data_IF_506019940931
#
_entry.id   IF_506019940931
#
_cell.length_a   1.000
_cell.length_b   1.000
_cell.length_c   1.000
_cell.angle_alpha   90.00
_cell.angle_beta   90.00
_cell.angle_gamma   90.00
#
_symmetry.space_group_name_H-M   'P 1'
#
loop_
_entity.id
_entity.type
_entity.pdbx_description
1 polymer ?
#
# COMPACT_ATOMS: atom_id res chain seq x y z
N UNK A 1 4.91 18.04 8.16
CA UNK A 1 4.04 18.65 7.85
C UNK A 1 2.92 17.45 7.84
N UNK A 2 1.99 18.31 8.73
CA UNK A 2 -0.08 17.73 8.84
C UNK A 2 -0.86 18.55 8.39
N UNK A 3 -1.52 18.08 7.94
CA UNK A 3 -2.62 19.18 7.02
C UNK A 3 -3.98 18.90 7.42
N UNK A 4 -4.69 19.68 8.06
CA UNK A 4 -6.36 18.62 8.09
C UNK A 4 -7.27 19.45 8.10
N UNK A 5 -8.52 19.26 7.94
CA UNK A 5 -9.57 19.65 7.19
C UNK A 5 -9.94 21.25 7.73
N UNK A 6 -9.91 21.38 8.91
CA UNK A 6 -10.50 23.15 9.25
C UNK A 6 -10.01 23.95 8.78
N UNK A 7 -8.78 23.71 8.42
CA UNK A 7 -7.57 24.84 7.42
C UNK A 7 -7.73 25.18 5.98
N UNK A 8 -8.79 23.88 5.28
CA UNK A 8 -9.62 24.46 4.14
C UNK A 8 -9.04 25.64 2.97
N UNK A 9 -10.18 26.89 3.85
CA UNK A 9 -10.38 28.24 2.75
C UNK A 9 -8.87 29.15 3.68
N UNK A 10 -8.46 28.73 4.51
CA UNK A 10 -6.84 29.48 4.81
C UNK A 10 -5.89 28.82 4.18
N UNK A 11 -5.78 27.46 3.61
CA UNK A 11 -5.19 26.55 3.03
C UNK A 11 -4.92 26.13 1.89
N UNK A 12 -6.25 27.16 0.85
CA UNK A 12 -5.85 27.16 -0.45
C UNK A 12 -4.43 28.27 -0.35
N UNK A 13 -4.38 29.49 0.14
CA UNK A 13 -3.03 30.08 -0.05
C UNK A 13 -1.98 29.05 0.47
N UNK A 14 -2.07 28.27 1.62
CA UNK A 14 -1.07 27.35 2.22
C UNK A 14 -0.44 25.88 0.89
N UNK A 15 -1.33 25.36 0.37
CA UNK A 15 -0.93 24.47 -1.02
C UNK A 15 -0.22 25.13 -1.25
N UNK A 16 -0.65 26.23 -2.26
CA UNK A 16 0.46 26.85 -3.19
C UNK A 16 2.09 27.12 -2.54
N UNK A 17 1.89 27.84 -1.20
CA UNK A 17 3.08 28.25 -0.73
C UNK A 17 4.20 26.51 -0.31
N UNK A 18 3.34 25.84 -0.19
CA UNK A 18 3.97 24.24 0.03
C UNK A 18 4.37 23.91 -0.90
N UNK A 19 3.80 23.84 -2.33
CA UNK A 19 3.79 23.97 -3.63
C UNK A 19 5.12 24.64 -4.28
N UNK A 20 5.37 25.83 -3.92
CA UNK A 20 6.68 26.18 -3.97
C UNK A 20 7.90 26.29 -3.00
N UNK A 21 7.80 25.38 -2.25
CA UNK A 21 8.80 24.52 -1.03
C UNK A 21 9.18 23.36 -1.30
N UNK A 22 8.72 22.39 -2.45
CA UNK A 22 8.50 21.02 -2.62
C UNK A 22 9.89 20.48 -3.04
N UNK A 23 10.67 21.38 -3.82
CA UNK A 23 11.89 20.55 -4.14
C UNK A 23 12.66 20.44 -3.05
N UNK A 24 12.50 21.04 -1.82
CA UNK A 24 13.30 20.57 -0.88
C UNK A 24 12.69 19.46 0.39
N UNK A 25 11.37 19.04 -0.38
CA UNK A 25 10.63 17.73 0.79
C UNK A 25 11.42 16.54 0.02
N UNK A 26 11.48 15.62 0.93
CA UNK A 26 11.77 14.68 0.41
C UNK A 26 10.64 13.25 1.48
N UNK A 27 9.87 13.81 2.27
CA UNK A 27 8.47 13.19 2.80
C UNK A 27 7.73 13.96 2.76
N UNK A 28 6.81 13.67 2.17
CA UNK A 28 5.52 14.11 2.43
C UNK A 28 4.29 13.38 2.76
N UNK A 29 3.51 13.41 4.05
CA UNK A 29 2.23 12.58 4.45
C UNK A 29 0.76 13.62 4.11
N UNK A 30 -0.06 13.13 3.21
CA UNK A 30 -0.74 13.95 3.26
C UNK A 30 -2.13 12.89 4.14
N UNK A 31 -2.68 13.27 4.80
CA UNK A 31 -3.43 12.69 6.00
C UNK A 31 -5.22 13.00 5.80
N UNK A 32 -6.24 12.38 5.71
CA UNK A 32 -7.31 13.09 5.72
C UNK A 32 -7.81 13.82 4.42
N UNK A 33 -7.22 13.97 3.62
CA UNK A 33 -7.94 14.86 2.13
C UNK A 33 -9.02 14.19 1.85
N UNK A 34 -9.94 13.70 2.53
CA UNK A 34 -11.73 13.40 2.01
C UNK A 34 -12.27 15.03 1.81
N UNK A 35 -12.71 14.86 0.68
CA UNK A 35 -13.84 15.97 0.09
C UNK A 35 -13.11 17.08 0.08
N UNK A 36 -11.87 17.07 -0.78
CA UNK A 36 -10.88 18.15 -1.37
C UNK A 36 -11.30 17.71 -2.89
N UNK A 37 -11.52 19.41 -3.79
CA UNK A 37 -11.85 19.01 -4.96
C UNK A 37 -10.67 18.63 -5.90
N UNK A 38 -10.58 17.43 -6.98
CA UNK A 38 -9.88 17.52 -7.64
C UNK A 38 -9.25 18.31 -8.53
N UNK A 39 -9.96 19.37 -8.76
CA UNK A 39 -9.26 20.60 -9.62
C UNK A 39 -8.58 20.99 -8.61
N UNK A 40 -8.77 21.46 -7.59
CA UNK A 40 -8.07 21.99 -6.63
C UNK A 40 -6.90 21.69 -6.33
N UNK A 41 -6.66 19.93 -6.52
CA UNK A 41 -5.51 19.59 -5.73
C UNK A 41 -4.28 19.04 -6.79
N UNK A 42 -4.67 19.07 -8.35
CA UNK A 42 -4.14 18.64 -9.41
C UNK A 42 -3.25 19.38 -9.44
N UNK A 43 -3.27 20.57 -9.21
CA UNK A 43 -1.47 22.07 -9.45
C UNK A 43 -0.47 21.52 -8.72
N UNK A 44 -1.08 21.46 -7.73
CA UNK A 44 -0.30 20.40 -6.28
C UNK A 44 0.48 19.52 -7.13
N UNK A 45 -0.60 18.32 -7.15
CA UNK A 45 0.72 17.12 -7.50
C UNK A 45 1.09 17.19 -8.93
N UNK A 46 0.67 18.57 -9.62
CA UNK A 46 1.78 18.67 -10.68
C UNK A 46 3.19 18.75 -10.20
N UNK A 47 2.95 20.27 -9.29
CA UNK A 47 4.24 20.64 -8.36
C UNK A 47 5.21 19.50 -7.92
N UNK A 48 4.90 18.44 -7.43
CA UNK A 48 5.06 17.28 -6.99
C UNK A 48 5.80 16.36 -7.68
N UNK A 49 5.34 16.71 -9.03
CA UNK A 49 5.97 15.80 -9.71
C UNK A 49 7.61 16.14 -10.68
N UNK A 50 8.34 17.38 -10.06
CA UNK A 50 9.11 17.74 -10.56
C UNK A 50 9.94 17.76 -8.96
N UNK A 51 9.53 17.32 -8.23
CA UNK A 51 10.02 17.03 -6.72
C UNK A 51 11.06 16.12 -6.36
N UNK A 52 12.19 16.63 -5.06
CA UNK A 52 13.08 15.50 -4.46
C UNK A 52 12.32 14.45 -3.79
N UNK A 53 10.61 14.20 -4.00
CA UNK A 53 10.34 13.23 -2.85
C UNK A 53 10.68 11.75 -3.20
N UNK A 54 11.27 11.44 -1.68
CA UNK A 54 11.39 9.98 -1.66
C UNK A 54 10.80 9.12 -1.14
N UNK A 55 9.65 9.64 -0.05
CA UNK A 55 8.37 9.10 0.60
C UNK A 55 7.31 10.07 0.31
N UNK A 56 6.14 9.32 0.08
CA UNK A 56 4.82 9.78 0.04
C UNK A 56 3.69 8.60 0.72
N UNK A 57 3.57 9.54 1.71
CA UNK A 57 2.06 8.75 2.35
C UNK A 57 0.74 9.64 1.60
N UNK A 58 -0.25 9.00 1.27
CA UNK A 58 -1.47 9.67 1.25
C UNK A 58 -2.61 8.09 1.91
N UNK A 59 -3.14 9.16 3.00
CA UNK A 59 -4.28 8.48 3.97
C UNK A 59 -5.62 9.09 3.65
N UNK A 60 -7.15 8.76 3.38
CA UNK A 60 -8.02 9.17 2.84
C UNK A 60 -7.72 10.24 1.72
N UNK A 61 -7.47 9.59 0.81
CA UNK A 61 -7.10 10.32 -0.45
C UNK A 61 -8.57 10.29 -1.57
N UNK A 62 -9.68 10.60 -1.03
CA UNK A 62 -10.58 10.40 -1.81
C UNK A 62 -11.24 11.67 -2.37
N UNK A 63 -11.90 11.97 -3.50
CA UNK A 63 -12.84 12.94 -3.79
C UNK A 63 -14.30 12.86 -4.27
N UNK A 64 -15.26 13.08 -3.65
CA UNK A 64 -16.71 13.04 -4.04
C UNK A 64 -16.61 13.25 -6.04
N UNK A 65 -16.58 12.32 -6.87
CA UNK A 65 -17.05 13.54 -8.24
C UNK A 65 -15.85 11.89 -9.15
N UNK A 66 -16.62 11.17 -10.02
CA UNK A 66 -15.73 9.47 -10.84
C UNK A 66 -15.29 9.84 -11.25
N UNK A 67 -15.39 10.99 -12.21
CA UNK A 67 -14.46 11.01 -13.51
C UNK A 67 -13.01 11.59 -13.52
N UNK A 68 -13.32 12.66 -12.42
CA UNK A 68 -11.91 13.43 -12.51
C UNK A 68 -10.56 13.01 -11.76
N UNK A 69 -10.87 11.92 -11.14
CA UNK A 69 -10.36 10.85 -9.63
C UNK A 69 -9.10 10.06 -10.36
N UNK A 70 -9.95 9.39 -11.52
CA UNK A 70 -8.47 8.92 -12.18
C UNK A 70 -7.86 9.47 -12.96
N UNK A 71 -8.36 10.76 -13.67
CA UNK A 71 -6.87 11.64 -14.20
C UNK A 71 -6.38 11.69 -13.11
N UNK A 72 -6.55 12.31 -11.68
CA UNK A 72 -5.56 12.70 -11.09
C UNK A 72 -4.68 11.71 -10.16
N UNK A 73 -5.71 10.46 -9.83
CA UNK A 73 -4.55 9.10 -10.08
C UNK A 73 -3.41 8.65 -10.57
N UNK A 74 -3.82 8.95 -12.03
CA UNK A 74 -3.06 8.79 -13.21
C UNK A 74 -1.95 9.24 -12.78
N UNK A 75 -2.13 11.11 -12.77
CA UNK A 75 -0.73 11.60 -12.52
C UNK A 75 -0.09 11.52 -11.23
N UNK A 76 -0.31 10.96 -9.90
CA UNK A 76 0.03 10.51 -9.77
C UNK A 76 1.51 9.41 -9.73
N UNK A 77 0.37 8.68 -10.50
CA UNK A 77 1.12 6.96 -11.02
C UNK A 77 2.45 7.54 -12.24
N UNK A 78 2.46 8.66 -12.64
CA UNK A 78 3.30 8.88 -13.64
C UNK A 78 4.24 10.10 -13.11
N UNK A 79 4.47 10.40 -12.12
CA UNK A 79 4.97 11.72 -11.40
C UNK A 79 5.97 11.86 -10.78
N UNK A 80 6.76 10.40 -10.33
CA UNK A 80 8.07 10.46 -9.25
C UNK A 80 8.91 10.03 -9.61
N UNK A 81 9.57 10.55 -10.54
CA UNK A 81 11.14 9.82 -10.67
C UNK A 81 12.13 9.39 -9.53
N UNK A 82 11.80 10.18 -8.35
CA UNK A 82 12.83 9.65 -7.23
C UNK A 82 11.77 8.97 -6.22
N UNK A 83 10.57 8.81 -6.15
CA UNK A 83 10.02 7.89 -4.97
C UNK A 83 10.56 6.95 -4.99
N UNK A 84 10.71 6.54 -3.69
CA UNK A 84 11.09 4.77 -3.03
C UNK A 84 10.17 4.35 -2.17
N UNK A 85 9.49 5.41 -1.32
CA UNK A 85 8.28 5.02 -0.35
C UNK A 85 7.39 5.11 -0.80
N UNK A 86 5.93 4.36 -1.09
CA UNK A 86 4.77 4.82 -1.10
C UNK A 86 3.74 4.12 0.03
N UNK A 87 2.91 4.80 0.91
CA UNK A 87 2.19 4.43 1.26
C UNK A 87 0.63 4.86 1.02
N UNK A 88 -0.30 4.03 0.60
CA UNK A 88 -1.55 4.65 0.20
C UNK A 88 -2.43 3.90 1.36
N UNK A 89 -3.25 4.30 1.86
CA UNK A 89 -4.50 4.19 2.25
C UNK A 89 -5.85 4.94 2.50
N UNK A 90 -6.89 3.70 2.15
CA UNK A 90 -8.34 4.12 1.14
C UNK A 90 -9.10 4.20 2.20
N UNK A 91 -9.86 4.78 2.19
CA UNK A 91 -10.86 5.87 3.13
C UNK A 91 -11.88 4.39 3.88
N UNK A 92 -12.92 4.77 4.44
CA UNK A 92 -13.87 4.16 5.38
C UNK A 92 -14.91 4.15 4.87
N UNK A 93 -15.74 2.92 5.11
CA UNK A 93 -16.82 2.42 5.12
C UNK A 93 -17.51 2.79 4.20
N UNK A 94 -17.82 3.78 3.63
CA UNK A 94 -18.83 4.69 2.49
C UNK A 94 -18.64 4.41 1.05
N UNK A 95 -17.00 4.41 0.81
CA UNK A 95 -16.80 4.19 -0.74
C UNK A 95 -16.81 3.02 -1.36
N UNK A 96 -17.99 2.46 -2.67
CA UNK A 96 -17.99 1.13 -3.37
C UNK A 96 -16.53 0.38 -3.31
N UNK A 97 -16.51 -0.85 -3.39
CA UNK A 97 -15.45 -1.96 -3.54
C UNK A 97 -15.47 -1.69 -4.65
N UNK A 98 -15.97 -2.01 -5.75
CA UNK A 98 -15.76 -1.88 -7.35
C UNK A 98 -15.25 -0.41 -7.96
N UNK A 99 -15.39 0.55 -7.03
CA UNK A 99 -14.29 1.72 -7.57
C UNK A 99 -13.21 1.35 -6.55
N UNK A 100 -12.93 1.46 -5.83
CA UNK A 100 -11.58 0.92 -5.54
C UNK A 100 -10.93 -0.18 -6.23
N UNK A 101 -10.94 -1.27 -6.50
CA UNK A 101 -10.54 -2.26 -7.48
C UNK A 101 -9.88 -1.46 -8.79
N UNK A 102 -11.10 -0.93 -10.05
CA UNK A 102 -10.56 0.31 -10.94
C UNK A 102 -9.44 1.31 -10.22
N UNK A 103 -9.57 1.85 -9.43
CA UNK A 103 -8.67 2.78 -8.82
C UNK A 103 -6.76 1.99 -8.70
N UNK A 104 -7.28 0.86 -7.73
CA UNK A 104 -5.81 0.14 -7.68
C UNK A 104 -5.27 -0.10 -8.80
N UNK A 105 -6.23 -0.53 -9.57
CA UNK A 105 -5.53 -0.82 -10.99
C UNK A 105 -4.55 -0.23 -11.68
N UNK A 106 -5.45 1.23 -12.16
CA UNK A 106 -4.84 2.17 -12.65
C UNK A 106 -3.81 2.22 -12.43
N UNK A 107 -4.17 2.89 -11.05
CA UNK A 107 -2.74 3.49 -10.00
C UNK A 107 -1.39 2.47 -10.02
N UNK A 108 -1.59 0.81 -10.26
CA UNK A 108 0.08 0.21 -10.63
C UNK A 108 -0.09 -0.22 -11.72
N UNK A 109 -0.62 0.56 -12.82
CA UNK A 109 -0.83 -0.22 -14.22
C UNK A 109 0.19 1.39 -15.08
N UNK A 110 -0.01 2.56 -13.82
CA UNK A 110 1.12 3.66 -14.50
C UNK A 110 2.03 4.08 -13.43
N UNK A 111 1.90 3.24 -12.12
CA UNK A 111 3.26 3.60 -11.24
C UNK A 111 4.84 3.06 -11.88
N UNK A 112 5.72 3.84 -11.65
CA UNK A 112 6.94 3.22 -12.38
C UNK A 112 7.48 2.48 -10.87
N UNK A 113 6.92 0.95 -10.73
CA UNK A 113 7.24 0.19 -10.32
C UNK A 113 9.22 -0.15 -10.22
N UNK A 114 9.51 0.28 -10.96
CA UNK A 114 11.32 0.06 -10.69
C UNK A 114 11.96 0.92 -9.69
N UNK A 115 11.83 1.45 -9.17
CA UNK A 115 12.46 2.93 -8.20
C UNK A 115 11.70 2.44 -6.68
N UNK A 116 10.43 2.26 -6.25
CA UNK A 116 9.91 1.88 -5.14
C UNK A 116 10.26 0.74 -4.65
N UNK A 117 11.06 0.89 -3.64
CA UNK A 117 11.90 -0.34 -2.53
C UNK A 117 10.98 -0.40 -1.73
N UNK A 118 9.96 -0.15 -0.88
CA UNK A 118 8.80 -0.15 -0.21
C UNK A 118 7.78 0.45 -0.16
N UNK A 119 6.53 -0.50 -0.69
CA UNK A 119 4.70 -0.29 -0.49
C UNK A 119 4.41 -0.35 0.80
N UNK A 120 4.00 0.44 0.95
CA UNK A 120 2.26 0.01 2.28
C UNK A 120 1.04 0.33 1.90
N UNK A 121 0.35 -0.53 1.48
CA UNK A 121 -1.17 -0.50 1.32
C UNK A 121 -2.20 -0.80 2.03
N UNK A 122 -3.08 0.38 2.68
CA UNK A 122 -4.09 0.06 3.82
C UNK A 122 -5.78 -0.34 2.99
N UNK A 123 -6.00 -1.42 2.53
CA UNK A 123 -7.40 -1.65 0.92
C UNK A 123 -8.23 -2.18 2.31
N UNK A 124 -9.62 -1.99 1.63
CA UNK A 124 -10.98 -2.35 2.77
C UNK A 124 -11.33 -3.95 2.29
N UNK A 125 -10.79 -4.85 1.28
CA UNK A 125 -10.79 -5.98 0.69
C UNK A 125 -9.68 -6.56 0.02
N UNK A 126 -9.36 -7.51 0.02
CA UNK A 126 -8.65 -8.29 -0.73
C UNK A 126 -9.18 -8.63 -2.27
N UNK A 127 -10.45 -8.97 -1.89
CA UNK A 127 -10.99 -9.24 -3.38
C UNK A 127 -11.33 -8.10 -4.25
N UNK A 128 -10.55 -7.22 -4.09
CA UNK A 128 -10.32 -5.94 -5.00
C UNK A 128 -9.07 -6.23 -5.83
N UNK A 129 -8.03 -6.51 -5.23
CA UNK A 129 -6.92 -6.90 -6.23
C UNK A 129 -6.99 -8.68 -6.39
N UNK A 130 -6.64 -8.42 -7.82
CA UNK A 130 -5.58 -9.24 -8.46
C UNK A 130 -4.25 -9.73 -8.00
N UNK A 131 -4.27 -10.74 -6.76
CA UNK A 131 -2.79 -10.85 -6.35
C UNK A 131 -2.12 -11.20 -6.85
N UNK A 132 -1.92 -11.90 -8.79
CA UNK A 132 -0.85 -12.26 -9.18
C UNK A 132 -0.19 -10.70 -9.89
N UNK A 133 -1.66 -9.80 -10.37
CA UNK A 133 -1.46 -8.55 -10.48
C UNK A 133 -0.16 -7.89 -9.70
N UNK A 134 -0.68 -7.81 -8.26
CA UNK A 134 0.07 -7.21 -7.31
C UNK A 134 1.29 -7.69 -7.05
N UNK A 135 1.49 -9.01 -7.60
CA UNK A 135 3.15 -9.47 -7.29
C UNK A 135 3.27 -9.30 -8.40
N UNK A 136 3.34 -9.10 -9.69
CA UNK A 136 3.80 -8.56 -10.46
C UNK A 136 4.11 -6.89 -10.73
N UNK A 137 3.60 -6.63 -10.45
CA UNK A 137 3.22 -5.11 -9.68
C UNK A 137 4.44 -4.48 -8.72
N UNK A 138 5.05 -5.77 -7.90
CA UNK A 138 5.94 -5.49 -6.87
C UNK A 138 7.14 -5.90 -7.24
N UNK A 139 7.18 -6.48 -8.18
CA UNK A 139 8.74 -6.98 -9.01
C UNK A 139 9.87 -6.61 -8.43
N UNK A 140 10.45 -5.11 -8.10
CA UNK A 140 11.40 -4.79 -7.64
C UNK A 140 11.34 -4.13 -6.17
N UNK A 141 9.72 -4.00 -5.37
CA UNK A 141 9.70 -3.71 -4.20
C UNK A 141 10.72 -4.73 -3.19
N UNK A 142 11.38 -4.24 -2.53
CA UNK A 142 12.11 -5.06 -1.20
C UNK A 142 11.22 -5.42 0.16
N UNK A 143 10.08 -4.26 0.65
CA UNK A 143 9.14 -4.34 1.52
C UNK A 143 7.97 -4.24 1.20
N UNK A 144 7.23 -4.72 1.46
CA UNK A 144 5.90 -4.81 0.91
C UNK A 144 5.08 -4.79 2.57
N UNK A 145 4.24 -4.36 2.60
CA UNK A 145 2.90 -4.22 3.47
C UNK A 145 1.71 -4.01 3.27
N UNK A 146 0.45 -5.20 4.04
CA UNK A 146 -0.75 -5.27 2.93
C UNK A 146 -1.50 -5.11 4.38
N UNK A 147 -2.44 -4.40 4.42
CA UNK A 147 -3.97 -3.97 5.50
C UNK A 147 -4.68 -4.20 4.51
N UNK A 148 -5.29 -5.57 5.05
CA UNK A 148 -6.72 -5.99 4.43
C UNK A 148 -7.73 -6.53 4.96
N UNK A 149 -9.15 -6.29 4.82
CA UNK A 149 -10.09 -6.31 5.58
C UNK A 149 -10.25 -8.07 6.09
N UNK A 150 -9.75 -8.69 5.04
CA UNK A 150 -9.99 -10.07 4.69
C UNK A 150 -9.26 -10.45 3.56
N UNK A 151 -8.30 -11.65 3.49
CA UNK A 151 -7.71 -11.97 3.14
C UNK A 151 -8.03 -14.15 2.93
N UNK A 152 -7.98 -14.39 2.51
CA UNK A 152 -7.33 -16.21 1.73
C UNK A 152 -6.31 -16.67 2.12
N UNK A 153 -5.89 -17.97 2.37
CA UNK A 153 -5.01 -18.55 2.41
C UNK A 153 -4.42 -18.64 0.29
N UNK A 154 -5.59 -18.93 -0.10
CA UNK A 154 -5.41 -18.98 -1.77
C UNK A 154 -4.91 -17.77 -2.35
N UNK A 155 -5.08 -16.53 -1.74
CA UNK A 155 -4.63 -15.25 -2.09
C UNK A 155 -3.30 -15.18 -1.81
N UNK A 156 -2.98 -15.61 -0.41
CA UNK A 156 -1.26 -15.59 0.00
C UNK A 156 -0.34 -16.57 -1.11
N UNK A 157 -0.78 -17.56 -1.12
CA UNK A 157 -0.13 -18.51 -1.71
C UNK A 157 -0.09 -17.55 -3.82
N UNK A 158 -0.82 -17.37 -3.95
CA UNK A 158 -0.91 -16.67 -5.75
C UNK A 158 0.06 -15.58 -5.76
N UNK A 159 0.01 -15.00 -4.24
CA UNK A 159 0.96 -13.67 -4.28
C UNK A 159 1.96 -14.49 -4.56
N UNK A 160 2.71 -15.22 -3.42
CA UNK A 160 4.18 -15.83 -2.93
C UNK A 160 4.50 -16.46 -4.44
N UNK A 161 3.47 -17.46 -5.28
CA UNK A 161 3.99 -17.49 -6.08
C UNK A 161 4.76 -16.46 -7.35
N UNK A 162 3.78 -16.03 -7.21
CA UNK A 162 4.67 -14.54 -8.66
C UNK A 162 5.27 -13.81 -8.08
N UNK A 163 5.51 -13.74 -6.48
CA UNK A 163 6.38 -12.71 -5.70
C UNK A 163 7.58 -12.39 -6.30
N UNK A 164 8.73 -11.10 -6.20
CA UNK A 164 9.53 -10.67 -6.50
C UNK A 164 10.41 -11.34 -6.15
N UNK A 165 11.54 -11.53 -7.13
CA UNK A 165 12.94 -12.24 -6.30
C UNK A 165 13.12 -10.90 -5.39
N UNK A 166 12.98 -9.71 -5.75
CA UNK A 166 13.43 -8.86 -4.92
C UNK A 166 12.62 -8.34 -3.08
N UNK A 167 11.55 -9.03 -3.13
CA UNK A 167 11.00 -8.79 -2.01
C UNK A 167 11.52 -9.70 -0.79
N UNK A 168 12.08 -8.80 0.14
CA UNK A 168 13.20 -9.09 1.13
C UNK A 168 12.40 -9.31 2.79
N UNK A 169 10.88 -8.58 2.66
CA UNK A 169 9.97 -8.62 3.76
C UNK A 169 8.91 -8.39 3.36
N UNK A 170 7.95 -9.23 3.75
CA UNK A 170 6.32 -9.51 3.30
C UNK A 170 5.71 -9.17 4.49
N UNK A 171 4.80 -8.10 5.01
CA UNK A 171 3.74 -8.27 6.11
C UNK A 171 2.38 -8.58 5.55
N UNK A 172 1.66 -8.94 6.23
CA UNK A 172 0.18 -9.19 5.44
C UNK A 172 -0.86 -9.18 6.70
N UNK A 173 -1.31 -8.24 7.69
CA UNK A 173 -2.32 -7.62 7.96
C UNK A 173 -3.66 -8.40 7.81
N UNK A 174 -4.65 -9.04 8.43
CA UNK A 174 -6.21 -9.06 8.14
C UNK A 174 -6.84 -8.87 9.56
N UNK A 175 -7.97 -7.88 9.20
CA UNK A 175 -8.47 -8.04 10.37
C UNK A 175 -9.64 -8.97 10.69
N UNK A 176 -9.62 -9.61 9.54
CA UNK A 176 -11.02 -10.97 9.89
C UNK A 176 -10.03 -11.75 9.68
N UNK A 177 -10.75 -12.87 10.71
CA UNK A 177 -10.24 -14.03 11.55
C UNK A 177 -9.61 -15.61 10.03
N UNK A 178 -9.31 -15.65 9.95
CA UNK A 178 -8.82 -16.55 8.93
C UNK A 178 -7.84 -18.12 9.19
N UNK A 179 -8.85 -19.08 9.15
CA UNK A 179 -8.54 -20.28 9.62
C UNK A 179 -7.73 -21.05 9.09
N UNK A 180 -6.14 -21.31 9.58
CA UNK A 180 -5.01 -21.56 8.83
C UNK A 180 -4.87 -23.02 9.33
N UNK A 181 -4.49 -24.06 8.19
CA UNK A 181 -4.69 -25.43 8.64
C UNK A 181 -2.99 -25.15 9.43
N UNK A 182 -2.93 -26.24 9.90
CA UNK A 182 -1.05 -26.86 10.29
C UNK A 182 -0.46 -26.91 9.31
N UNK A 183 -1.06 -27.75 8.06
CA UNK A 183 -0.28 -27.72 6.57
C UNK A 183 -0.45 -26.72 5.51
N UNK A 184 -0.93 -25.13 6.76
CA UNK A 184 -0.30 -24.45 6.02
C UNK A 184 1.18 -23.41 6.07
N UNK A 185 1.74 -24.24 6.76
CA UNK A 185 3.29 -23.90 7.14
C UNK A 185 3.90 -24.37 6.45
N UNK A 186 4.04 -25.72 6.03
CA UNK A 186 4.11 -26.33 5.19
C UNK A 186 4.37 -26.20 3.70
N UNK A 187 3.34 -25.27 3.89
CA UNK A 187 2.62 -25.01 1.99
C UNK A 187 3.48 -23.47 1.92
N UNK A 188 3.64 -22.73 2.75
CA UNK A 188 4.23 -21.71 3.00
C UNK A 188 6.07 -21.84 2.92
N UNK A 189 6.37 -22.78 3.01
CA UNK A 189 8.02 -22.95 3.36
C UNK A 189 7.73 -24.06 2.13
N UNK A 190 7.18 -24.41 1.32
CA UNK A 190 8.00 -24.68 0.08
C UNK A 190 7.98 -23.80 -0.84
N UNK A 191 6.44 -22.65 -0.42
CA UNK A 191 7.18 -21.35 -1.94
C UNK A 191 8.08 -20.16 -1.11
N UNK A 192 8.30 -20.23 -0.14
CA UNK A 192 9.20 -19.35 0.89
C UNK A 192 10.27 -19.86 0.52
N UNK A 193 10.97 -21.00 0.32
CA UNK A 193 11.99 -21.18 -0.31
C UNK A 193 12.89 -21.29 -1.70
N UNK A 194 11.89 -20.67 -2.47
CA UNK A 194 11.61 -20.46 -3.40
C UNK A 194 12.07 -18.58 -3.92
N UNK A 195 11.91 -18.06 -2.91
CA UNK A 195 12.11 -16.05 -2.87
C UNK A 195 13.22 -15.91 -1.88
N UNK A 196 13.44 -14.51 -2.11
CA UNK A 196 14.38 -14.22 -1.28
C UNK A 196 13.72 -13.43 -0.17
N UNK A 197 12.69 -13.70 0.49
CA UNK A 197 11.82 -13.36 1.21
C UNK A 197 13.06 -13.43 2.65
N UNK A 198 13.11 -12.84 3.37
CA UNK A 198 14.00 -13.41 4.89
C UNK A 198 13.12 -13.02 5.91
N UNK A 199 11.71 -12.42 6.03
CA UNK A 199 10.95 -12.39 6.71
C UNK A 199 9.52 -11.84 6.24
N UNK A 200 8.36 -12.74 6.84
CA UNK A 200 7.38 -12.73 6.88
C UNK A 200 6.62 -12.82 8.33
N UNK A 201 5.85 -11.80 8.32
CA UNK A 201 4.55 -11.72 9.50
C UNK A 201 3.10 -11.66 8.80
N UNK A 202 2.30 -12.87 8.97
CA UNK A 202 1.00 -12.88 8.78
C UNK A 202 0.22 -12.26 10.04
N UNK A 203 -0.47 -11.53 9.95
CA UNK A 203 -1.52 -11.28 11.49
C UNK A 203 -3.05 -11.40 10.51
N UNK A 204 -3.44 -12.55 11.28
CA UNK A 204 -4.40 -12.99 10.33
C UNK A 204 -5.49 -13.14 11.42
N UNK A 205 -6.66 -12.46 11.58
CA UNK A 205 -7.64 -11.94 12.65
C UNK A 205 -6.29 -12.11 13.96
N UNK A 206 -6.96 -13.40 14.90
CA UNK A 206 -6.14 -13.30 16.34
C UNK A 206 -4.62 -14.33 15.99
N UNK A 207 -4.45 -15.02 14.90
CA UNK A 207 -3.66 -15.53 14.60
C UNK A 207 -2.11 -14.75 14.27
N UNK A 208 -1.23 -14.96 15.19
CA UNK A 208 0.14 -14.13 14.50
C UNK A 208 1.17 -15.11 13.77
N UNK A 209 1.84 -15.09 12.49
CA UNK A 209 2.72 -16.02 12.28
C UNK A 209 3.87 -15.61 11.55
N UNK A 210 5.31 -15.52 12.42
CA UNK A 210 6.52 -14.95 12.14
C UNK A 210 7.05 -15.47 11.59
N UNK A 211 7.51 -15.39 10.56
CA UNK A 211 8.65 -16.59 9.74
C UNK A 211 10.21 -15.06 9.39
N UNK A 212 11.40 -16.32 10.06
CA UNK A 212 12.67 -15.79 10.10
C UNK A 212 13.44 -16.50 9.30
N UNK A 213 13.95 -16.16 7.57
CA UNK A 213 14.79 -17.57 7.18
C UNK A 213 16.49 -16.95 7.80
N UNK A 214 16.61 -18.22 8.59
CA UNK A 214 18.24 -18.41 9.01
C UNK A 214 18.88 -19.35 8.57
N UNK A 215 19.87 -19.25 7.83
CA UNK A 215 20.86 -20.03 7.38
C UNK A 215 19.98 -21.04 5.75
N UNK A 216 19.12 -20.51 5.28
CA UNK A 216 18.74 -21.12 4.12
C UNK A 216 17.03 -21.78 4.81
N UNK A 217 16.74 -22.07 5.91
CA UNK A 217 15.31 -22.12 6.35
C UNK A 217 14.30 -21.22 7.04
N UNK A 218 13.44 -21.49 6.81
CA UNK A 218 12.78 -20.52 7.63
C UNK A 218 12.62 -20.97 9.36
N UNK A 219 12.46 -20.64 10.54
CA UNK A 219 11.80 -20.71 11.29
C UNK A 219 11.01 -19.70 12.21
N UNK A 220 9.61 -20.15 12.42
CA UNK A 220 8.62 -19.81 12.50
C UNK A 220 8.02 -19.94 14.28
N UNK A 221 7.50 -18.93 14.71
CA UNK A 221 6.63 -18.31 16.07
C UNK A 221 5.16 -18.21 15.06
N UNK A 222 4.14 -19.13 16.16
CA UNK A 222 2.96 -19.03 15.70
C UNK A 222 2.37 -18.43 17.07
N UNK A 223 1.56 -17.34 17.13
CA UNK A 223 0.92 -16.93 18.78
C UNK A 223 -0.44 -16.69 18.18
N UNK A 224 -1.06 -16.85 19.25
CA UNK A 224 -2.54 -16.41 19.34
C UNK A 224 -2.55 -15.27 20.34
N UNK A 225 -3.12 -14.11 19.27
CA UNK A 225 -3.01 -12.83 19.95
C UNK A 225 -4.49 -12.92 20.85
N UNK A 226 -3.86 -12.82 22.07
CA UNK A 226 -5.52 -12.30 23.46
C UNK A 226 -5.51 -11.23 23.27
N UNK A 227 -7.08 -11.11 23.31
CA UNK A 227 -7.77 -10.05 23.58
C UNK A 227 -7.51 -9.30 25.16
N UNK A 228 -6.19 -8.64 25.35
CA UNK A 228 -6.73 -7.38 26.01
C UNK A 228 -7.79 -7.08 26.03
N UNK A 229 -8.21 -7.31 27.66
CA UNK A 229 -10.01 -7.03 27.83
C UNK A 229 -10.00 -5.55 28.40
#
# INVERSE_FOLDING_TARGET
MLLGRDYLEESVMSLDIIAGRLDNIKCLNLISLVDIDADFIAPFFMKLKSSNLKSLTLDGFFFPGYSNNIKNMLMLADSYSNLQHLKLKMPSRDYPLAKEHNLMTILFSKMDESKITKLELELRSALIINFSFLANKTRKVKYLHLTVHWISKEHILTFLRSASKTLESLNIFSSETTILPVSFIDTLDMYLGRTMINRIVLILGKTEITGLKINGHYEYLTESLQEDQ
#
